data_IF_192284285255
#
_entry.id   IF_192284285255
#
_cell.length_a   1.000
_cell.length_b   1.000
_cell.length_c   1.000
_cell.angle_alpha   90.00
_cell.angle_beta   90.00
_cell.angle_gamma   90.00
#
_symmetry.space_group_name_H-M   'P 1'
#
loop_
_entity.id
_entity.type
_entity.pdbx_description
1 polymer ?
#
# COMPACT_ATOMS: atom_id res chain seq x y z
N UNK A 1 -26.67 2.98 -20.99
CA UNK A 1 -25.57 4.05 -19.89
C UNK A 1 -26.18 3.97 -18.49
N UNK A 2 -26.93 3.15 -18.37
CA UNK A 2 -28.10 3.04 -16.62
C UNK A 2 -26.97 2.75 -15.78
N UNK A 3 -26.05 1.32 -16.33
CA UNK A 3 -25.35 0.33 -15.26
C UNK A 3 -23.87 1.17 -15.30
N UNK A 4 -23.09 2.29 -15.90
CA UNK A 4 -22.20 3.19 -14.86
C UNK A 4 -22.20 4.58 -14.23
N UNK A 5 -23.62 4.74 -14.57
CA UNK A 5 -24.35 5.71 -13.26
C UNK A 5 -24.52 5.26 -11.86
N UNK A 6 -25.06 4.15 -12.02
CA UNK A 6 -25.05 3.69 -10.18
C UNK A 6 -23.74 3.11 -10.01
N UNK A 7 -22.61 2.31 -10.67
CA UNK A 7 -21.02 2.18 -10.24
C UNK A 7 -21.06 3.33 -9.39
N UNK A 8 -20.81 4.42 -10.57
CA UNK A 8 -20.50 6.15 -10.06
C UNK A 8 -21.18 6.31 -8.50
N UNK A 9 -22.13 5.92 -8.45
CA UNK A 9 -23.46 6.57 -6.73
C UNK A 9 -22.74 5.71 -5.88
N UNK A 10 -22.47 4.62 -6.15
CA UNK A 10 -22.09 3.74 -5.42
C UNK A 10 -20.89 3.78 -4.55
N UNK A 11 -19.79 4.14 -5.74
CA UNK A 11 -17.98 4.71 -5.51
C UNK A 11 -18.40 6.26 -4.57
N UNK A 12 -19.43 6.65 -4.88
CA UNK A 12 -19.48 7.94 -4.54
C UNK A 12 -20.10 7.89 -3.04
N UNK A 13 -20.57 7.20 -2.22
CA UNK A 13 -21.23 6.90 -1.37
C UNK A 13 -19.60 5.92 -0.11
N UNK A 14 -19.15 5.39 -0.44
CA UNK A 14 -17.93 4.74 -0.21
C UNK A 14 -16.93 6.11 0.53
N UNK A 15 -16.70 6.86 -0.78
CA UNK A 15 -15.64 7.91 -0.63
C UNK A 15 -16.37 9.24 0.27
N UNK A 16 -17.55 9.35 -0.12
CA UNK A 16 -18.17 10.10 1.03
C UNK A 16 -17.86 9.64 2.78
N UNK A 17 -18.59 8.21 2.81
CA UNK A 17 -18.24 7.68 4.53
C UNK A 17 -16.17 8.31 4.71
N UNK A 18 -15.98 7.92 3.96
CA UNK A 18 -14.53 8.49 4.42
C UNK A 18 -13.85 9.43 4.45
N UNK A 19 -14.81 10.18 3.62
CA UNK A 19 -14.42 12.07 3.43
C UNK A 19 -15.31 12.85 4.88
N UNK A 20 -16.26 12.00 5.44
CA UNK A 20 -17.27 12.22 6.83
C UNK A 20 -15.77 11.38 7.77
N UNK A 21 -15.70 10.37 7.67
CA UNK A 21 -14.92 10.05 9.09
C UNK A 21 -13.83 10.81 9.09
N UNK A 22 -12.45 10.69 8.04
CA UNK A 22 -11.43 11.96 7.98
C UNK A 22 -11.34 13.50 8.13
N UNK A 23 -12.70 13.94 8.35
CA UNK A 23 -13.34 15.47 8.14
C UNK A 23 -12.25 16.70 6.73
N UNK A 24 -12.63 15.27 5.54
CA UNK A 24 -12.03 16.30 4.58
C UNK A 24 -13.54 16.55 3.44
N UNK A 25 -13.04 17.79 3.11
CA UNK A 25 -14.12 18.45 2.50
C UNK A 25 -13.31 18.23 0.72
N UNK A 26 -14.10 17.14 -0.06
CA UNK A 26 -13.65 17.21 -0.95
C UNK A 26 -13.71 18.43 -2.40
N UNK A 27 -14.66 19.55 -1.93
CA UNK A 27 -14.86 20.06 -2.98
C UNK A 27 -14.27 21.72 -2.20
N UNK A 28 -13.39 21.49 -0.97
CA UNK A 28 -12.36 22.51 -0.96
C UNK A 28 -11.38 22.41 -1.50
N UNK A 29 -10.57 23.00 -3.17
CA UNK A 29 -9.77 23.12 -3.99
C UNK A 29 -8.32 23.85 -3.11
N UNK A 30 -6.84 22.91 -3.16
CA UNK A 30 -5.96 23.20 -2.32
C UNK A 30 -4.92 24.20 -3.42
N UNK A 31 -4.57 25.45 -3.43
CA UNK A 31 -2.97 25.44 -4.04
C UNK A 31 -2.02 24.43 -3.75
N UNK A 32 -1.00 24.87 -4.82
CA UNK A 32 -0.02 24.20 -5.06
C UNK A 32 0.99 23.70 -3.94
N UNK A 33 1.19 24.88 -2.89
CA UNK A 33 1.81 24.96 -1.62
C UNK A 33 1.04 23.99 -0.90
N UNK A 34 -0.42 24.21 -0.45
CA UNK A 34 -0.70 23.41 0.51
C UNK A 34 -0.84 21.20 -0.16
N UNK A 35 -1.32 21.33 -1.38
CA UNK A 35 -1.10 20.22 -1.77
C UNK A 35 -0.06 20.00 -1.37
N UNK A 36 1.31 20.16 -2.28
CA UNK A 36 2.92 19.96 -1.70
C UNK A 36 2.52 19.50 0.03
N UNK A 37 1.98 20.21 0.79
CA UNK A 37 2.73 20.12 2.19
C UNK A 37 1.24 19.14 3.09
N UNK A 38 0.07 18.87 1.75
CA UNK A 38 -0.81 17.59 2.37
C UNK A 38 -0.47 16.15 2.31
N UNK A 39 0.28 16.01 0.64
CA UNK A 39 1.27 15.32 0.05
C UNK A 39 2.29 14.15 0.92
N UNK A 40 3.18 15.74 1.87
CA UNK A 40 4.51 15.29 2.80
C UNK A 40 3.97 15.34 3.66
N UNK A 41 3.39 15.87 4.70
CA UNK A 41 2.49 15.55 5.69
C UNK A 41 2.30 14.39 5.93
N UNK A 42 1.41 13.63 5.14
CA UNK A 42 0.50 12.54 4.95
C UNK A 42 2.04 11.54 5.00
N UNK A 43 2.82 11.56 4.13
CA UNK A 43 4.00 10.97 3.70
C UNK A 43 4.64 10.83 5.26
N UNK A 44 4.99 11.87 5.85
CA UNK A 44 5.43 12.08 6.87
C UNK A 44 5.06 11.42 8.03
N UNK A 45 3.62 11.12 8.22
CA UNK A 45 2.86 10.67 9.43
C UNK A 45 2.48 9.08 9.06
N UNK A 46 2.46 8.62 7.66
CA UNK A 46 2.70 6.90 8.05
C UNK A 46 3.82 6.28 7.83
N UNK A 47 4.85 7.33 7.11
CA UNK A 47 6.60 6.62 7.52
C UNK A 47 6.70 6.61 8.97
N UNK A 48 6.51 7.50 10.18
CA UNK A 48 6.54 7.40 11.34
C UNK A 48 5.89 6.73 11.97
N UNK A 49 4.80 5.99 12.02
CA UNK A 49 3.73 4.69 12.50
C UNK A 49 4.51 3.69 11.82
N UNK A 50 4.69 3.23 10.56
CA UNK A 50 5.32 2.38 10.10
C UNK A 50 6.71 1.88 10.43
N UNK A 51 7.46 2.96 10.69
CA UNK A 51 8.86 2.75 11.32
C UNK A 51 8.18 2.19 12.89
N UNK A 52 7.59 2.72 13.39
CA UNK A 52 7.27 2.26 14.76
C UNK A 52 6.64 0.87 15.04
N UNK A 53 5.84 0.54 13.99
CA UNK A 53 5.17 -0.55 14.06
C UNK A 53 6.70 -1.70 13.53
N UNK A 54 7.55 -1.42 12.14
CA UNK A 54 8.72 -2.37 11.98
C UNK A 54 9.41 -2.43 13.19
N UNK A 55 9.80 -1.85 14.57
CA UNK A 55 10.86 -1.43 15.60
C UNK A 55 9.55 -2.11 16.82
N UNK A 56 9.10 -2.73 16.57
CA UNK A 56 7.99 -3.23 17.90
C UNK A 56 7.43 -4.82 17.13
N UNK A 57 7.77 -4.97 16.14
CA UNK A 57 6.68 -6.24 15.11
C UNK A 57 6.97 -7.61 15.86
N UNK A 58 7.86 -7.97 16.52
CA UNK A 58 7.66 -9.16 17.53
C UNK A 58 6.93 -9.42 18.49
N UNK A 59 6.46 -8.11 19.01
CA UNK A 59 5.57 -8.22 20.34
C UNK A 59 4.01 -8.19 19.58
N UNK A 60 3.46 -7.69 18.19
CA UNK A 60 2.77 -8.04 17.31
C UNK A 60 1.90 -8.94 17.00
N UNK A 61 0.45 -9.49 17.13
CA UNK A 61 -0.24 -9.71 16.41
C UNK A 61 0.25 -10.45 14.71
N UNK A 62 -0.68 -11.92 14.81
CA UNK A 62 0.06 -12.47 13.27
C UNK A 62 1.42 -12.32 13.19
N UNK A 63 2.43 -12.79 14.04
CA UNK A 63 3.67 -13.04 14.00
C UNK A 63 3.79 -14.74 13.99
N UNK A 64 3.43 -15.53 13.33
CA UNK A 64 3.53 -17.09 13.27
C UNK A 64 4.87 -17.78 13.44
N UNK A 65 5.51 -16.98 12.58
CA UNK A 65 7.15 -17.32 12.42
C UNK A 65 8.24 -16.60 13.21
N UNK A 66 7.51 -16.11 14.76
CA UNK A 66 8.23 -15.38 15.47
C UNK A 66 9.14 -14.47 15.07
N UNK A 67 8.69 -13.69 13.90
CA UNK A 67 10.11 -12.31 13.50
C UNK A 67 10.43 -11.63 14.73
N UNK A 68 11.35 -11.61 14.73
CA UNK A 68 11.96 -10.35 15.13
C UNK A 68 12.32 -8.78 15.39
N UNK A 69 12.45 -8.36 16.07
CA UNK A 69 11.55 -6.57 16.05
C UNK A 69 13.27 -5.95 14.90
N UNK A 70 12.19 -5.32 13.72
CA UNK A 70 13.44 -4.74 12.58
C UNK A 70 14.48 -4.23 12.90
N UNK A 71 15.77 -4.33 12.67
CA UNK A 71 16.86 -3.30 13.00
C UNK A 71 16.56 -1.48 12.20
N UNK A 72 17.30 -0.58 13.47
CA UNK A 72 16.79 0.64 13.07
C UNK A 72 16.98 1.23 12.45
N UNK A 73 18.37 1.09 11.34
CA UNK A 73 18.48 1.70 10.24
C UNK A 73 18.19 0.92 8.88
N UNK A 74 17.69 -0.49 9.56
CA UNK A 74 17.12 -1.29 8.04
C UNK A 74 15.34 -0.72 8.10
N UNK A 75 15.00 -0.86 9.40
CA UNK A 75 13.20 0.12 9.34
C UNK A 75 13.44 1.30 9.00
N UNK A 76 14.31 1.93 9.33
CA UNK A 76 14.18 3.91 8.26
C UNK A 76 14.34 3.41 6.98
N UNK A 77 15.05 2.79 6.36
CA UNK A 77 15.42 2.64 4.41
C UNK A 77 14.32 1.97 3.88
N UNK A 78 14.02 0.90 4.99
CA UNK A 78 12.52 0.33 4.10
C UNK A 78 11.12 1.88 4.39
N UNK A 79 10.98 2.05 5.52
CA UNK A 79 10.14 3.10 5.18
C UNK A 79 10.30 4.01 4.69
N UNK A 80 11.54 4.55 4.04
CA UNK A 80 11.75 6.01 3.26
C UNK A 80 11.55 5.07 1.94
N UNK A 81 12.20 4.06 1.83
CA UNK A 81 11.78 3.38 0.40
C UNK A 81 10.58 2.98 -0.09
N UNK A 82 9.71 2.66 0.58
CA UNK A 82 8.46 2.39 0.36
C UNK A 82 7.26 3.44 0.38
N UNK A 83 7.98 4.37 1.16
CA UNK A 83 7.19 6.19 1.26
C UNK A 83 6.98 6.22 0.03
N UNK A 84 8.54 6.49 -0.80
CA UNK A 84 9.05 7.35 -2.02
C UNK A 84 8.56 6.77 -3.26
N UNK A 85 7.69 5.16 -3.81
CA UNK A 85 7.80 4.08 -4.19
C UNK A 85 8.68 3.40 -4.73
N UNK A 86 10.29 3.95 -4.43
CA UNK A 86 11.13 3.33 -4.73
C UNK A 86 11.08 1.61 -4.48
N UNK A 87 10.74 1.46 -3.25
CA UNK A 87 10.75 -0.11 -2.77
C UNK A 87 11.67 -1.50 -3.12
N UNK A 88 13.27 0.01 -2.74
CA UNK A 88 14.38 -1.15 -2.90
C UNK A 88 14.60 -1.71 -1.43
N UNK A 89 14.66 -3.08 -1.06
CA UNK A 89 14.41 -4.05 -0.52
C UNK A 89 15.76 -4.56 -0.10
N UNK A 90 16.19 -4.16 1.52
CA UNK A 90 17.51 -5.00 1.73
C UNK A 90 17.02 -6.10 3.18
N UNK A 91 16.13 -7.28 2.80
CA UNK A 91 15.32 -7.77 3.85
C UNK A 91 14.46 -8.72 2.66
N UNK A 92 14.58 -9.98 3.03
CA UNK A 92 13.62 -10.92 2.56
C UNK A 92 12.29 -11.14 3.68
N UNK A 93 11.25 -10.24 2.59
CA UNK A 93 9.97 -10.34 3.30
C UNK A 93 9.35 -11.74 4.01
N UNK A 94 9.60 -12.51 3.70
CA UNK A 94 9.17 -14.20 4.17
C UNK A 94 9.79 -14.29 5.29
N UNK A 95 11.20 -13.73 5.92
CA UNK A 95 11.51 -13.74 7.00
C UNK A 95 12.04 -12.74 8.12
N UNK A 96 11.63 -12.04 7.56
CA UNK A 96 12.44 -10.55 7.94
C UNK A 96 10.85 -9.48 8.59
N UNK A 97 9.91 -9.73 8.14
CA UNK A 97 8.75 -9.16 8.85
C UNK A 97 7.50 -10.11 9.16
N UNK A 98 6.98 -9.82 10.24
CA UNK A 98 5.54 -10.21 10.87
C UNK A 98 4.77 -10.29 9.61
N UNK A 99 3.68 -10.79 10.01
CA UNK A 99 2.27 -10.48 8.85
C UNK A 99 1.73 -9.75 8.89
N UNK A 100 1.36 -9.09 10.28
CA UNK A 100 0.73 -7.58 10.54
C UNK A 100 1.18 -6.47 10.17
N UNK A 101 2.56 -6.63 9.82
CA UNK A 101 4.16 -5.53 9.28
C UNK A 101 3.47 -5.49 7.49
N UNK A 102 3.56 -7.00 6.76
CA UNK A 102 3.25 -7.22 5.76
C UNK A 102 1.94 -6.31 5.60
N UNK A 103 1.26 -6.71 6.01
CA UNK A 103 0.09 -6.09 5.85
C UNK A 103 -0.34 -4.34 5.88
N UNK A 104 0.05 -4.07 7.49
CA UNK A 104 -0.13 -2.53 7.88
C UNK A 104 1.03 -1.91 7.33
N UNK A 105 2.11 -1.95 6.91
CA UNK A 105 3.04 -1.50 6.32
C UNK A 105 2.91 -1.36 5.00
N UNK A 106 3.76 -2.85 4.95
CA UNK A 106 4.40 -2.98 3.49
C UNK A 106 3.19 -2.55 2.32
N UNK A 107 2.24 -3.31 2.76
CA UNK A 107 0.80 -3.25 1.81
C UNK A 107 -0.01 -1.88 1.79
N UNK A 108 0.25 -1.19 3.00
CA UNK A 108 -0.68 -0.08 3.19
C UNK A 108 -0.02 0.93 2.57
N UNK A 109 1.66 1.31 2.68
CA UNK A 109 2.33 2.07 1.50
C UNK A 109 2.38 1.85 0.22
N UNK A 110 2.53 0.43 -0.48
CA UNK A 110 2.33 0.30 -1.55
C UNK A 110 0.53 0.61 -2.57
N UNK A 111 -0.02 0.62 -1.63
CA UNK A 111 -1.36 1.56 -1.49
C UNK A 111 -1.17 2.71 -2.16
N UNK A 112 -0.71 3.87 -0.85
CA UNK A 112 -0.45 5.11 -0.56
C UNK A 112 0.35 5.77 -1.47
N UNK A 113 1.65 4.91 -1.52
CA UNK A 113 2.75 5.50 -2.33
C UNK A 113 2.30 5.73 -3.73
N UNK A 114 2.05 4.28 -4.28
CA UNK A 114 0.81 4.48 -5.67
C UNK A 114 -0.04 5.77 -5.62
N UNK A 115 -1.18 5.63 -5.27
CA UNK A 115 -1.88 7.13 -4.86
C UNK A 115 -1.38 8.36 -4.59
N UNK A 116 -0.40 8.61 -3.94
CA UNK A 116 0.15 9.82 -3.63
C UNK A 116 0.85 10.32 -4.90
N UNK A 117 1.77 9.69 -5.95
CA UNK A 117 2.26 9.65 -6.85
C UNK A 117 1.51 10.21 -8.20
N UNK A 118 0.39 8.94 -8.47
CA UNK A 118 -1.36 9.33 -9.21
C UNK A 118 -1.54 10.58 -8.56
N UNK A 119 -1.76 11.34 -7.29
CA UNK A 119 -2.39 11.93 -6.83
C UNK A 119 -1.59 13.47 -7.47
N UNK A 120 -0.38 13.74 -7.13
CA UNK A 120 0.76 14.19 -7.86
C UNK A 120 0.30 14.35 -9.33
N UNK A 121 0.46 13.61 -10.52
CA UNK A 121 0.66 13.57 -11.54
C UNK A 121 -0.83 13.98 -11.83
N UNK A 122 -2.54 13.89 -11.56
CA UNK A 122 -3.23 14.69 -11.68
C UNK A 122 -3.45 15.97 -11.19
N UNK A 123 -3.00 16.53 -9.88
CA UNK A 123 -2.68 17.99 -9.90
C UNK A 123 -1.49 18.89 -10.57
N UNK A 124 -0.63 17.77 -11.25
CA UNK A 124 0.55 18.76 -11.99
C UNK A 124 0.06 18.94 -13.64
N UNK A 125 -1.16 18.54 -14.16
CA UNK A 125 -1.94 17.88 -15.39
C UNK A 125 -2.77 19.26 -15.29
N UNK A 126 -3.71 19.28 -14.20
CA UNK A 126 -4.29 20.53 -13.82
C UNK A 126 -3.64 21.92 -13.76
N UNK A 127 -2.69 22.10 -13.16
CA UNK A 127 -1.51 23.13 -13.08
C UNK A 127 -1.24 23.31 -14.80
N UNK A 128 -0.79 22.46 -15.54
CA UNK A 128 -0.58 22.57 -17.12
C UNK A 128 -1.72 23.41 -17.72
N UNK A 129 -2.97 22.42 -17.51
CA UNK A 129 -4.08 22.87 -18.52
C UNK A 129 -4.58 24.36 -17.92
N UNK A 130 -4.55 24.86 -16.87
CA UNK A 130 -4.17 26.51 -16.77
C UNK A 130 -5.82 27.09 -16.71
N UNK A 131 -6.93 26.13 -16.08
CA UNK A 131 -8.63 26.58 -16.03
C UNK A 131 -7.96 27.45 -15.10
N UNK A 132 -7.44 27.84 -13.69
CA UNK A 132 -7.59 28.49 -12.63
C UNK A 132 -6.18 28.40 -12.01
N UNK A 133 -5.50 29.38 -11.88
CA UNK A 133 -4.21 29.92 -11.27
C UNK A 133 -4.07 29.25 -10.40
N UNK A 134 -5.21 29.32 -9.24
CA UNK A 134 -4.74 28.91 -7.90
C UNK A 134 -5.20 27.65 -7.21
N UNK A 135 -6.00 26.56 -8.02
CA UNK A 135 -7.27 25.64 -7.64
C UNK A 135 -6.04 24.29 -8.57
N UNK A 136 -5.36 23.33 -8.01
CA UNK A 136 -4.48 21.90 -8.47
C UNK A 136 -5.62 20.81 -8.22
N UNK A 137 -6.65 21.21 -6.88
CA UNK A 137 -7.46 20.07 -6.72
C UNK A 137 -7.24 20.17 -4.93
N UNK A 138 -7.50 18.73 -4.66
CA UNK A 138 -7.46 18.26 -3.19
C UNK A 138 -6.76 17.07 -3.29
N UNK A 139 -5.52 17.09 -2.68
CA UNK A 139 -5.05 15.89 -2.27
C UNK A 139 -5.31 14.34 -1.84
N UNK A 140 -6.42 15.22 -0.42
CA UNK A 140 -6.69 13.73 0.33
C UNK A 140 -8.11 12.98 -0.88
N UNK A 141 -9.01 13.85 -0.91
CA UNK A 141 -9.65 13.94 -2.12
C UNK A 141 -9.38 12.59 -3.44
N UNK A 142 -8.25 13.10 -4.52
CA UNK A 142 -7.63 12.04 -5.00
C UNK A 142 -7.13 11.09 -4.58
N UNK A 143 -6.01 11.15 -3.55
CA UNK A 143 -6.02 9.85 -2.56
C UNK A 143 -7.33 8.83 -2.35
N UNK A 144 -7.94 9.32 -1.94
CA UNK A 144 -9.09 8.37 -1.71
C UNK A 144 -9.66 8.15 -3.12
N UNK A 145 -10.33 8.78 -3.83
CA UNK A 145 -10.61 8.31 -5.51
C UNK A 145 -9.74 7.29 -6.22
N UNK A 146 -8.08 7.30 -6.26
CA UNK A 146 -7.38 6.89 -6.69
C UNK A 146 -7.44 5.39 -6.10
N UNK A 147 -7.15 5.46 -4.63
CA UNK A 147 -7.36 3.87 -4.40
C UNK A 147 -8.58 3.71 -4.21
N UNK A 148 -9.55 3.95 -4.11
CA UNK A 148 -11.02 3.63 -4.06
C UNK A 148 -12.12 3.27 -5.41
N UNK A 149 -11.22 3.68 -6.62
CA UNK A 149 -11.99 3.45 -7.51
C UNK A 149 -10.88 2.93 -8.62
N UNK A 150 -9.61 2.46 -8.66
CA UNK A 150 -8.18 2.20 -9.43
C UNK A 150 -7.77 1.07 -8.69
N UNK A 151 -7.26 1.20 -7.82
CA UNK A 151 -6.04 0.11 -7.11
C UNK A 151 -7.12 -0.78 -6.43
N UNK A 152 -7.91 -0.08 -5.80
CA UNK A 152 -8.49 -1.37 -4.43
C UNK A 152 -9.17 -2.57 -5.39
N UNK A 153 -10.15 -1.91 -6.52
CA UNK A 153 -11.16 -2.87 -7.64
C UNK A 153 -9.74 -3.87 -7.81
N UNK A 154 -9.10 -2.89 -9.05
CA UNK A 154 -8.21 -3.92 -9.41
C UNK A 154 -7.49 -4.93 -8.88
N UNK A 155 -6.86 -4.47 -7.13
CA UNK A 155 -6.25 -5.56 -6.69
C UNK A 155 -7.21 -6.87 -5.88
N UNK A 156 -8.54 -6.10 -5.77
CA UNK A 156 -9.12 -7.49 -5.05
C UNK A 156 -9.46 -8.34 -6.58
N UNK A 157 -9.73 -8.15 -7.66
CA UNK A 157 -10.18 -8.98 -8.70
C UNK A 157 -8.47 -9.33 -9.27
N UNK A 158 -7.63 -9.17 -9.15
CA UNK A 158 -6.09 -9.68 -9.11
C UNK A 158 -5.80 -10.77 -8.17
N UNK A 159 -5.76 -9.97 -7.05
CA UNK A 159 -5.69 -11.03 -5.70
C UNK A 159 -6.71 -12.42 -6.15
N UNK A 160 -7.61 -12.23 -5.97
CA UNK A 160 -8.27 -13.45 -6.30
C UNK A 160 -8.11 -14.50 -7.19
N UNK A 161 -8.06 -13.96 -8.57
CA UNK A 161 -7.11 -14.45 -9.68
C UNK A 161 -5.65 -15.28 -9.02
N UNK A 162 -4.78 -14.59 -8.39
CA UNK A 162 -3.54 -15.36 -7.75
C UNK A 162 -3.79 -15.83 -6.22
N UNK A 163 -5.05 -15.94 -5.58
CA UNK A 163 -5.79 -17.42 -5.26
C UNK A 163 -5.99 -18.46 -6.03
N UNK A 164 -6.83 -17.63 -6.61
CA UNK A 164 -7.27 -19.17 -7.62
C UNK A 164 -6.00 -19.75 -8.30
N UNK A 165 -4.93 -19.15 -8.57
CA UNK A 165 -3.54 -19.71 -9.19
C UNK A 165 -2.53 -19.90 -8.20
N UNK A 166 -3.28 -20.55 -6.75
CA UNK A 166 -2.54 -21.14 -5.88
C UNK A 166 -1.68 -20.36 -5.44
N UNK A 167 -1.45 -18.94 -5.36
CA UNK A 167 -0.46 -18.27 -4.28
C UNK A 167 -0.99 -18.31 -3.26
N UNK A 168 -0.11 -18.21 -1.90
CA UNK A 168 -0.83 -18.60 -0.87
C UNK A 168 -1.61 -16.57 -0.33
N UNK A 169 -2.77 -17.07 1.05
CA UNK A 169 -3.52 -16.17 1.23
C UNK A 169 -3.81 -16.13 2.56
N UNK A 170 -3.32 -16.01 3.20
CA UNK A 170 -3.49 -16.97 4.75
C UNK A 170 -2.96 -16.35 6.07
N UNK A 171 -2.75 -16.81 7.00
CA UNK A 171 -2.16 -15.90 8.61
C UNK A 171 -1.32 -17.61 8.96
N UNK A 172 -1.05 -18.54 8.61
CA UNK A 172 -0.11 -19.81 8.85
C UNK A 172 1.23 -19.90 8.85
N UNK A 173 1.83 -20.46 9.64
CA UNK A 173 3.19 -19.93 9.97
C UNK A 173 4.30 -20.96 8.25
N UNK A 174 5.16 -20.49 8.21
CA UNK A 174 5.99 -21.59 7.24
C UNK A 174 5.78 -22.55 6.90
N UNK A 175 5.95 -23.23 5.97
CA UNK A 175 5.48 -24.76 6.01
C UNK A 175 7.23 -25.42 5.79
N UNK A 176 7.65 -26.35 6.71
CA UNK A 176 9.06 -27.30 6.17
C UNK A 176 8.56 -28.50 5.59
N UNK A 177 8.94 -28.45 4.35
CA UNK A 177 8.86 -29.88 4.11
C UNK A 177 10.25 -30.36 3.64
N UNK A 178 10.06 -31.56 3.35
CA UNK A 178 11.45 -32.69 3.00
C UNK A 178 11.02 -32.89 1.52
N UNK A 179 12.59 -32.47 0.66
CA UNK A 179 12.45 -32.28 -0.84
C UNK A 179 13.30 -34.01 -1.01
N UNK A 180 12.86 -34.31 -2.41
CA UNK A 180 13.06 -35.57 -2.87
C UNK A 180 14.78 -36.16 -2.87
N UNK A 181 15.29 -35.30 -2.63
CA UNK A 181 16.99 -35.20 -2.26
C UNK A 181 17.14 -35.05 -0.82
N UNK A 182 16.20 -35.71 0.15
CA UNK A 182 16.70 -35.60 1.98
C UNK A 182 17.01 -34.24 2.94
N UNK A 183 16.72 -33.03 1.87
CA UNK A 183 16.60 -31.30 2.33
C UNK A 183 15.59 -31.00 2.46
N UNK A 184 15.54 -30.21 3.73
CA UNK A 184 14.43 -29.18 4.30
C UNK A 184 14.53 -27.72 3.50
N UNK A 185 13.17 -27.45 2.90
CA UNK A 185 12.68 -26.38 2.15
C UNK A 185 11.62 -25.54 3.10
N UNK A 186 11.39 -24.52 3.45
CA UNK A 186 10.53 -23.56 3.62
C UNK A 186 10.01 -23.13 2.48
N UNK A 187 8.39 -23.38 2.83
CA UNK A 187 7.73 -22.96 1.80
C UNK A 187 6.85 -21.45 2.42
N UNK A 188 7.35 -20.36 2.12
CA UNK A 188 6.77 -18.64 2.84
C UNK A 188 4.99 -19.23 2.64
N UNK A 189 4.46 -18.81 3.49
CA UNK A 189 2.97 -18.52 3.80
C UNK A 189 2.78 -17.13 4.10
N UNK A 190 1.30 -16.81 4.26
CA UNK A 190 0.83 -15.60 4.54
C UNK A 190 0.22 -14.66 3.61
N UNK A 191 -0.19 -13.00 3.80
CA UNK A 191 -0.85 -12.12 2.46
C UNK A 191 -0.29 -12.27 1.32
N UNK A 192 0.26 -13.13 0.88
CA UNK A 192 1.20 -12.91 -0.47
C UNK A 192 0.59 -12.71 -1.72
N UNK A 193 -0.60 -13.17 -2.02
CA UNK A 193 -1.51 -12.44 -3.07
C UNK A 193 -1.91 -11.11 -2.90
N UNK A 194 -2.48 -10.72 -1.86
CA UNK A 194 -2.24 -9.32 -1.80
C UNK A 194 -1.31 -8.39 -1.92
N UNK A 195 -0.38 -8.60 -1.12
CA UNK A 195 0.99 -7.51 -1.66
C UNK A 195 1.47 -7.91 -3.05
N UNK A 196 1.63 -8.86 -3.88
CA UNK A 196 2.04 -9.27 -5.02
C UNK A 196 1.19 -8.31 -5.98
N UNK A 197 0.18 -8.48 -5.62
CA UNK A 197 -1.01 -7.56 -7.05
C UNK A 197 -1.11 -6.17 -6.77
N UNK A 198 -0.95 -5.61 -5.46
CA UNK A 198 -0.65 -4.10 -5.46
C UNK A 198 0.67 -3.76 -5.91
N UNK A 199 1.94 -4.40 -5.61
CA UNK A 199 3.18 -4.38 -5.90
C UNK A 199 3.08 -4.14 -7.67
N UNK A 200 2.63 -5.10 -8.23
CA UNK A 200 2.44 -4.76 -9.60
C UNK A 200 1.71 -3.50 -10.13
N UNK A 201 0.23 -3.37 -9.51
CA UNK A 201 -0.62 -2.16 -9.55
C UNK A 201 -0.16 -0.65 -9.30
N UNK A 202 0.54 -0.61 -7.85
CA UNK A 202 1.77 0.25 -7.59
C UNK A 202 2.92 0.74 -8.49
N UNK A 203 3.10 -0.24 -9.34
CA UNK A 203 4.23 -0.23 -9.58
C UNK A 203 5.31 0.06 -8.80
N UNK A 204 5.17 -0.87 -7.67
CA UNK A 204 5.91 -0.71 -6.35
C UNK A 204 7.63 -1.05 -7.00
N UNK A 205 7.70 -3.10 -7.18
CA UNK A 205 8.49 -3.77 -6.91
C UNK A 205 9.21 -3.91 -6.07
N UNK A 206 9.30 -3.95 -4.79
CA UNK A 206 9.27 -4.18 -3.48
C UNK A 206 8.39 -5.67 -3.13
N UNK A 207 8.65 -6.86 -3.10
CA UNK A 207 7.84 -8.01 -2.86
C UNK A 207 7.85 -8.88 -1.30
N UNK A 208 7.00 -9.50 -1.33
CA UNK A 208 7.10 -10.29 -0.26
C UNK A 208 8.40 -11.38 -0.26
N UNK A 209 8.53 -11.93 -0.90
CA UNK A 209 9.84 -12.79 -1.00
C UNK A 209 11.10 -12.01 -1.57
N UNK A 210 12.01 -12.66 -1.23
CA UNK A 210 13.43 -12.00 -1.33
C UNK A 210 13.78 -11.98 -2.45
N UNK A 211 13.40 -12.56 -3.44
CA UNK A 211 13.47 -13.08 -4.90
C UNK A 211 13.06 -11.88 -5.84
N UNK A 212 13.09 -10.42 -5.26
CA UNK A 212 12.92 -9.35 -5.77
C UNK A 212 13.54 -8.86 -6.93
#
# INVERSE_FOLDING_TARGET
SRGLGDVYKRQDRVDGAIYKISGVDPGKGMNWKQYALALLGTNAVMAFIGYLILRVQSAGLFNPNNIENMEPTLAFNTIISFMTNTNLQHYSGESGLSYLSQMLVIIFMMFVSAASGYAACVAFIRGLAGRTKNDVGNFFADLVRITTRILLPFSIVGGLLLVWQGVPQNFEGNVVVETLEGTFQVIAMGPIAALEIIKHLGTNGGGFLGAN
#
